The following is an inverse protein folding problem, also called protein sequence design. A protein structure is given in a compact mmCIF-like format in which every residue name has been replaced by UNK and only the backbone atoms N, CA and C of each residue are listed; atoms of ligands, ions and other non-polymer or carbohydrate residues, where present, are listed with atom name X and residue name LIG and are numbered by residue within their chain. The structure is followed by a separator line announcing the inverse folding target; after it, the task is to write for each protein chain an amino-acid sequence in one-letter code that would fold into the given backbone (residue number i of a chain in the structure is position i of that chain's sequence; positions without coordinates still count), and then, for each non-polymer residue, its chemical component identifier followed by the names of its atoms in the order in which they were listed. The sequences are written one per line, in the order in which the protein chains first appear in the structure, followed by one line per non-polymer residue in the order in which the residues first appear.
data_IF_070581060350
#
_entry.id   IF_070581060350
#
_cell.length_a   1.000
_cell.length_b   1.000
_cell.length_c   1.000
_cell.angle_alpha   90.00
_cell.angle_beta   90.00
_cell.angle_gamma   90.00
#
_symmetry.space_group_name_H-M   'P 1'
#
loop_
_entity.id
_entity.type
_entity.pdbx_description
1 polymer ?
#
# COMPACT_ATOMS: atom_id res chain seq x y z
N UNK A 1 -26.15 0.08 5.97
CA UNK A 1 -25.44 0.95 6.65
C UNK A 1 -24.13 -0.07 7.93
N UNK A 2 -22.82 -0.35 7.43
CA UNK A 2 -21.97 -0.68 8.15
C UNK A 2 -21.15 0.01 8.75
N UNK A 3 -21.35 -0.26 10.52
CA UNK A 3 -20.99 1.18 11.14
C UNK A 3 -19.79 0.18 11.94
N UNK A 4 -18.33 -0.39 11.29
CA UNK A 4 -17.60 -0.65 12.23
C UNK A 4 -15.99 -0.13 11.15
N UNK A 5 -15.62 1.30 11.30
CA UNK A 5 -14.48 1.76 11.19
C UNK A 5 -13.70 1.75 12.47
N UNK A 6 -13.52 0.04 12.78
CA UNK A 6 -12.93 0.32 13.84
C UNK A 6 -11.25 0.39 13.50
N UNK A 7 -10.83 1.61 14.45
CA UNK A 7 -9.41 2.24 14.82
C UNK A 7 -8.25 0.83 14.49
N UNK A 8 -8.91 0.25 15.65
CA UNK A 8 -8.66 -1.36 15.81
C UNK A 8 -7.83 -2.01 14.49
N UNK A 9 -8.53 -1.38 13.11
CA UNK A 9 -7.96 -2.71 12.26
C UNK A 9 -6.86 -1.72 11.43
N UNK A 10 -7.00 -0.73 11.12
CA UNK A 10 -6.16 0.51 10.72
C UNK A 10 -4.81 0.43 11.53
N UNK A 11 -5.13 0.18 12.80
CA UNK A 11 -3.80 0.12 13.71
C UNK A 11 -3.02 -0.91 13.63
N UNK A 12 -3.70 -1.73 13.41
CA UNK A 12 -3.15 -3.31 13.04
C UNK A 12 -2.13 -3.00 11.41
N UNK A 13 -2.71 -2.60 10.87
CA UNK A 13 -1.54 -2.44 9.45
C UNK A 13 -0.71 -1.40 9.81
N UNK A 14 -0.85 -0.71 10.39
CA UNK A 14 0.41 0.37 10.59
C UNK A 14 1.40 -0.05 11.27
N UNK A 15 0.93 -1.11 12.55
CA UNK A 15 2.36 -1.46 13.32
C UNK A 15 2.79 -2.49 12.49
N UNK A 16 1.66 -3.64 11.81
CA UNK A 16 2.78 -4.78 10.55
C UNK A 16 3.82 -3.50 9.88
N UNK A 17 3.52 -3.15 9.02
CA UNK A 17 4.27 -2.44 7.97
C UNK A 17 5.57 -1.40 9.05
N UNK A 18 5.44 -1.16 9.65
CA UNK A 18 6.34 -0.37 10.67
C UNK A 18 7.32 -1.59 10.64
N UNK A 19 6.85 -2.63 11.36
CA UNK A 19 7.81 -3.67 11.81
C UNK A 19 8.28 -4.65 10.83
N UNK A 20 7.94 -4.12 9.46
CA UNK A 20 8.34 -4.75 8.15
C UNK A 20 9.67 -3.85 8.10
N UNK A 21 9.30 -2.90 8.00
CA UNK A 21 10.33 -1.75 7.56
C UNK A 21 11.74 -1.69 8.37
N UNK A 22 11.26 -2.60 9.59
CA UNK A 22 12.68 -2.79 10.49
C UNK A 22 13.24 -4.09 10.15
N UNK A 23 12.75 -4.73 9.07
CA UNK A 23 13.49 -6.12 8.98
C UNK A 23 14.84 -5.57 7.78
N UNK A 24 16.16 -5.68 7.54
CA UNK A 24 17.10 -5.39 6.53
C UNK A 24 17.00 -6.14 5.44
N UNK A 25 16.34 -7.68 5.83
CA UNK A 25 16.14 -8.72 4.86
C UNK A 25 15.35 -9.11 3.66
N UNK A 26 14.29 -7.78 4.24
CA UNK A 26 13.01 -7.85 3.62
C UNK A 26 13.20 -6.87 1.80
N UNK A 27 13.61 -7.85 1.05
CA UNK A 27 13.81 -7.23 -0.35
C UNK A 27 12.43 -7.41 -1.14
N UNK A 28 11.46 -7.98 -0.74
CA UNK A 28 9.87 -8.20 -1.55
C UNK A 28 9.07 -8.41 -0.69
N UNK A 29 7.97 -7.79 -0.96
CA UNK A 29 6.53 -7.13 0.11
C UNK A 29 4.97 -7.30 -1.25
N UNK A 30 4.25 -8.08 -0.82
CA UNK A 30 3.35 -8.33 -1.46
C UNK A 30 2.19 -7.93 -0.54
N UNK A 31 1.51 -6.98 -0.50
CA UNK A 31 0.12 -6.64 0.11
C UNK A 31 -0.71 -6.64 -0.77
N UNK A 32 -1.66 -7.47 -0.06
CA UNK A 32 -3.28 -7.41 -0.53
C UNK A 32 -4.15 -7.01 0.30
N UNK A 33 -4.71 -6.21 0.14
CA UNK A 33 -5.83 -5.79 0.83
C UNK A 33 -6.79 -6.70 0.27
N UNK A 34 -8.62 -6.03 1.14
CA UNK A 34 -9.45 -6.76 1.03
C UNK A 34 -10.05 -6.33 0.32
N UNK A 35 -11.78 -6.66 -0.45
CA UNK A 35 -12.16 -6.51 -1.46
C UNK A 35 -13.39 -6.18 -0.82
N UNK A 36 -13.73 -4.68 -1.53
CA UNK A 36 -15.15 -4.17 -1.23
C UNK A 36 -16.64 -5.42 -0.89
N UNK A 37 -16.88 -4.48 0.03
CA UNK A 37 -17.50 -3.38 0.67
C UNK A 37 -16.43 -2.82 1.75
N UNK A 38 -15.63 -3.73 2.06
CA UNK A 38 -14.68 -3.97 3.16
C UNK A 38 -13.57 -2.46 2.74
N UNK A 39 -13.78 -1.60 3.98
CA UNK A 39 -13.28 -0.10 3.95
C UNK A 39 -11.86 0.03 3.35
N UNK A 40 -11.47 1.18 2.87
CA UNK A 40 -10.81 1.69 2.54
C UNK A 40 -9.50 1.62 3.18
N UNK A 41 -8.14 0.69 3.32
CA UNK A 41 -7.04 0.70 3.64
C UNK A 41 -6.51 2.18 4.04
N UNK A 42 -6.01 2.83 5.21
CA UNK A 42 -5.57 4.02 5.25
C UNK A 42 -4.08 3.74 5.70
N UNK A 43 -3.30 3.16 4.14
CA UNK A 43 -2.20 2.71 3.81
C UNK A 43 -0.85 3.58 3.37
N UNK A 44 -1.59 4.35 2.78
CA UNK A 44 -0.87 5.66 2.50
C UNK A 44 0.26 6.19 2.89
N UNK A 45 -0.19 6.80 4.60
CA UNK A 45 0.88 7.29 5.05
C UNK A 45 1.97 6.70 5.87
N UNK A 46 1.66 5.23 6.10
CA UNK A 46 2.52 3.86 6.04
C UNK A 46 3.91 3.24 5.68
N UNK A 47 2.97 3.95 4.28
CA UNK A 47 4.08 3.04 3.05
C UNK A 47 5.57 3.79 3.22
N UNK A 48 5.66 5.15 3.77
CA UNK A 48 7.47 5.71 4.26
C UNK A 48 7.78 5.15 4.77
N UNK A 49 7.72 3.34 6.02
CA UNK A 49 7.77 3.43 6.51
C UNK A 49 8.13 1.63 6.63
N UNK A 50 7.94 1.61 4.97
CA UNK A 50 8.68 0.44 4.30
C UNK A 50 10.31 0.33 4.42
N UNK A 51 11.10 -0.75 4.43
CA UNK A 51 12.43 -1.18 4.43
C UNK A 51 13.04 -0.28 3.16
N UNK A 52 14.46 -0.11 3.40
CA UNK A 52 14.76 0.94 2.14
C UNK A 52 15.56 -0.43 1.33
N UNK A 53 15.66 -1.33 1.89
CA UNK A 53 16.32 -2.60 1.10
C UNK A 53 15.34 -3.40 -0.08
N UNK A 54 13.60 -2.65 0.19
CA UNK A 54 12.94 -3.29 -0.51
C UNK A 54 12.59 -3.15 -1.93
N UNK A 55 12.74 -3.94 -2.72
CA UNK A 55 13.17 -4.39 -4.16
C UNK A 55 11.96 -4.02 -5.47
N UNK A 56 11.15 -5.39 -4.34
CA UNK A 56 10.15 -5.35 -5.08
C UNK A 56 8.72 -5.50 -4.14
N UNK A 57 8.32 -4.47 -5.12
CA UNK A 57 6.05 -4.05 -4.21
C UNK A 57 5.23 -4.12 -5.11
N UNK A 58 4.32 -5.26 -4.74
CA UNK A 58 3.19 -5.58 -5.17
C UNK A 58 1.94 -5.15 -4.40
N UNK A 59 1.50 -4.40 -4.89
CA UNK A 59 -0.06 -3.76 -4.49
C UNK A 59 -1.33 -4.23 -4.88
N UNK A 60 -2.17 -4.86 -4.19
CA UNK A 60 -3.76 -5.53 -4.79
C UNK A 60 -4.73 -4.96 -4.12
N UNK A 61 -5.79 -4.82 -4.52
CA UNK A 61 -6.89 -4.39 -3.81
C UNK A 61 -6.37 -3.35 -2.33
N UNK A 62 -5.22 -2.52 -2.69
CA UNK A 62 -5.11 -1.18 -1.27
C UNK A 62 -6.06 -0.03 -1.74
N UNK A 63 -6.85 0.25 -2.81
CA UNK A 63 -7.44 1.34 -3.37
C UNK A 63 -6.35 2.75 -2.40
N UNK A 64 -5.67 2.63 -2.83
CA UNK A 64 -4.50 3.86 -2.48
C UNK A 64 -4.88 5.13 -3.19
N UNK A 65 -5.01 6.08 -2.76
CA UNK A 65 -5.05 7.48 -3.22
C UNK A 65 -3.68 7.90 -3.85
N UNK A 66 -4.07 8.17 -5.19
CA UNK A 66 -2.77 8.47 -6.09
C UNK A 66 -1.79 9.48 -5.57
N UNK A 67 -2.05 10.29 -4.80
CA UNK A 67 -1.39 11.12 -3.95
C UNK A 67 -0.03 10.17 -3.29
N UNK A 68 -0.63 9.01 -2.45
CA UNK A 68 0.47 8.37 -2.09
C UNK A 68 1.22 7.74 -2.23
N UNK A 69 1.33 7.62 -3.84
CA UNK A 69 2.61 7.47 -4.90
C UNK A 69 3.80 7.91 -4.73
N UNK A 70 3.77 9.38 -4.17
CA UNK A 70 4.99 10.10 -3.71
C UNK A 70 6.14 9.44 -2.59
N UNK A 71 5.39 8.45 -1.38
CA UNK A 71 5.75 7.88 -0.80
C UNK A 71 6.60 6.24 -1.30
N UNK A 72 6.14 5.56 -2.29
CA UNK A 72 6.68 4.69 -3.07
C UNK A 72 7.83 4.91 -3.94
N UNK A 73 7.79 6.40 -4.34
CA UNK A 73 8.94 7.11 -5.03
C UNK A 73 10.01 7.38 -4.06
N UNK A 74 10.33 7.14 -3.12
CA UNK A 74 10.97 7.21 -1.47
C UNK A 74 11.91 6.31 -1.32
N UNK A 75 11.15 4.66 -1.76
CA UNK A 75 12.09 3.84 -1.67
C UNK A 75 13.37 4.03 -2.64
N UNK A 76 14.68 3.79 -2.50
CA UNK A 76 16.04 3.94 -2.64
C UNK A 76 16.41 2.57 -3.31
N UNK A 77 16.03 1.16 -3.15
CA UNK A 77 16.56 0.20 -4.01
C UNK A 77 15.25 -0.33 -4.82
N UNK A 78 13.92 0.42 -4.91
CA UNK A 78 12.77 -0.57 -5.72
C UNK A 78 13.08 -0.44 -6.86
N UNK A 79 13.26 -2.12 -7.26
CA UNK A 79 13.35 -2.13 -8.83
C UNK A 79 12.16 -2.22 -9.55
N UNK A 80 11.11 -2.84 -8.89
CA UNK A 80 9.71 -3.23 -9.56
C UNK A 80 8.65 -3.08 -8.40
N UNK A 81 7.82 -2.30 -8.88
CA UNK A 81 6.19 -1.94 -8.42
C UNK A 81 4.98 -2.57 -9.47
N UNK A 82 4.26 -3.91 -8.74
CA UNK A 82 3.43 -3.87 -9.08
C UNK A 82 1.94 -3.97 -8.73
N UNK A 83 1.56 -3.03 -9.50
CA UNK A 83 0.19 -2.44 -9.33
C UNK A 83 -1.05 -3.56 -9.94
N UNK A 84 -1.75 -4.20 -9.17
CA UNK A 84 -3.05 -5.11 -9.42
C UNK A 84 -4.38 -4.60 -8.60
N UNK A 85 -5.67 -5.27 -9.52
CA UNK A 85 -6.83 -5.59 -8.94
C UNK A 85 -6.68 -4.24 -7.70
N UNK A 86 -7.66 -2.93 -8.71
CA UNK A 86 -7.92 -1.30 -8.12
C UNK A 86 -7.02 -1.13 -7.06
N UNK A 87 -5.50 -1.11 -7.35
CA UNK A 87 -4.35 -1.01 -6.40
C UNK A 87 -4.60 0.87 -6.20
N UNK A 88 -5.14 1.87 -6.75
CA UNK A 88 -5.21 3.33 -6.49
C UNK A 88 -6.41 3.47 -7.03
N UNK A 89 -6.57 4.72 -6.50
CA UNK A 89 -7.74 5.40 -6.45
C UNK A 89 -7.67 7.25 -6.75
N UNK A 90 -8.32 7.66 -7.22
CA UNK A 90 -8.28 8.77 -7.52
C UNK A 90 -7.59 9.75 -9.26
N UNK A 91 -7.65 10.61 -9.61
CA UNK A 91 -7.33 11.09 -11.24
C UNK A 91 -6.22 10.48 -12.10
N UNK A 92 -5.25 10.75 -11.05
CA UNK A 92 -4.50 9.68 -12.12
C UNK A 92 -4.20 8.26 -12.33
N UNK A 93 -4.63 7.51 -11.40
CA UNK A 93 -5.38 6.69 -11.74
C UNK A 93 -5.99 5.80 -12.41
N UNK A 94 -7.12 6.91 -13.40
CA UNK A 94 -7.75 6.35 -14.80
C UNK A 94 -6.58 6.58 -15.76
N UNK A 95 -5.49 7.35 -15.64
CA UNK A 95 -4.33 7.29 -16.85
C UNK A 95 -3.35 5.89 -16.69
N UNK A 96 -3.69 5.23 -16.21
CA UNK A 96 -2.35 3.71 -15.99
C UNK A 96 -3.96 2.35 -16.39
N UNK A 97 -5.06 2.58 -16.36
CA UNK A 97 -5.98 1.79 -16.75
C UNK A 97 -6.59 2.12 -17.70
N UNK A 98 -5.87 2.79 -19.22
CA UNK A 98 -6.09 2.75 -20.19
C UNK A 98 -4.93 2.18 -21.17
N UNK A 99 -4.91 0.76 -20.90
CA UNK A 99 -4.20 0.05 -22.07
C UNK A 99 -4.75 -1.45 -21.93
#
# INVERSE_FOLDING_TARGET
MWPYCSESVSSLWSNCIRNLGLMPQLEELIIVGLKPPVQVQKLGPHLNSLSENLKKLTLSFTYLPWESMTSLYRLPELEELKLKNHPLTGCGAQFQQRD
#
